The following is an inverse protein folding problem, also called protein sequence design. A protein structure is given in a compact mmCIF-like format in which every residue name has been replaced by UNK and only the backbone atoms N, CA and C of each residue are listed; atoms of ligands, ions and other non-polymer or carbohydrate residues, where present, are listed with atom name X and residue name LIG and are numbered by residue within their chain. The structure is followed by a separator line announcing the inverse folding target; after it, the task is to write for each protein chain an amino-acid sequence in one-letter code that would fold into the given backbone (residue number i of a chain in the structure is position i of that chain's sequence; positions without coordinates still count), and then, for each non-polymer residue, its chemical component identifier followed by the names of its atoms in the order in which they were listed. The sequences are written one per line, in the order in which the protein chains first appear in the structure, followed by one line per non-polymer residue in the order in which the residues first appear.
data_IF_711568035068
#
_entry.id   IF_711568035068
#
_cell.length_a   1.000
_cell.length_b   1.000
_cell.length_c   1.000
_cell.angle_alpha   90.00
_cell.angle_beta   90.00
_cell.angle_gamma   90.00
#
_symmetry.space_group_name_H-M   'P 1'
#
loop_
_entity.id
_entity.type
_entity.pdbx_description
1 polymer ?
#
# COMPACT_ATOMS: atom_id res chain seq x y z
N UNK A 1 12.17 -5.43 -16.86
CA UNK A 1 11.62 -5.40 -18.49
C UNK A 1 11.63 -7.14 -19.01
N UNK A 2 11.46 -7.42 -18.73
CA UNK A 2 11.81 -8.89 -19.61
C UNK A 2 10.31 -9.31 -20.56
N UNK A 3 8.93 -8.63 -20.20
CA UNK A 3 8.02 -8.73 -20.82
C UNK A 3 6.84 -9.07 -20.35
N UNK A 4 7.09 -9.60 -18.61
CA UNK A 4 5.76 -10.25 -17.87
C UNK A 4 4.76 -8.84 -17.58
N UNK A 5 4.62 -7.63 -17.60
CA UNK A 5 4.30 -6.69 -16.72
C UNK A 5 5.09 -6.54 -15.74
N UNK A 6 5.53 -6.94 -15.52
CA UNK A 6 6.06 -6.30 -13.59
C UNK A 6 7.36 -5.35 -14.21
N UNK A 7 7.11 -4.37 -13.60
CA UNK A 7 7.78 -3.01 -13.62
C UNK A 7 9.11 -2.77 -12.10
N UNK A 8 9.83 -2.35 -11.98
CA UNK A 8 10.21 -1.82 -10.97
C UNK A 8 10.61 -2.77 -10.18
N UNK A 9 10.34 -2.61 -8.42
CA UNK A 9 10.95 -3.60 -8.02
C UNK A 9 9.72 -5.05 -7.56
N UNK A 10 9.07 -4.68 -7.93
CA UNK A 10 7.73 -6.01 -8.61
C UNK A 10 8.57 -6.89 -9.62
N UNK A 11 9.44 -6.61 -10.11
CA UNK A 11 10.10 -7.40 -11.37
C UNK A 11 11.04 -8.53 -10.35
N UNK A 12 10.60 -9.83 -10.52
CA UNK A 12 11.31 -10.85 -10.07
C UNK A 12 13.16 -10.30 -10.93
N UNK A 13 13.49 -10.13 -11.53
CA UNK A 13 14.78 -9.54 -12.21
C UNK A 13 15.16 -8.71 -12.08
N UNK A 14 14.62 -7.96 -11.28
CA UNK A 14 15.20 -6.25 -10.93
C UNK A 14 15.73 -6.91 -9.48
N UNK A 15 15.29 -7.61 -8.67
CA UNK A 15 15.44 -8.07 -7.40
C UNK A 15 17.10 -8.50 -6.98
N UNK A 16 17.52 -8.61 -7.95
CA UNK A 16 19.43 -8.53 -7.60
C UNK A 16 20.10 -7.17 -7.78
N UNK A 17 19.20 -6.60 -8.59
CA UNK A 17 19.54 -5.22 -8.30
C UNK A 17 19.65 -4.05 -7.08
N UNK A 18 20.76 -3.29 -7.21
CA UNK A 18 21.31 -3.00 -5.63
C UNK A 18 20.15 -1.89 -5.10
N UNK A 19 19.64 -1.56 -5.97
CA UNK A 19 18.28 -0.37 -5.54
C UNK A 19 16.89 -1.47 -5.28
N UNK A 20 16.77 -2.42 -5.22
CA UNK A 20 15.30 -3.49 -5.47
C UNK A 20 16.34 -4.65 -3.95
N UNK A 21 17.37 -4.92 -3.70
CA UNK A 21 17.99 -5.43 -2.55
C UNK A 21 18.19 -4.46 -1.46
N UNK A 22 17.56 -3.64 -1.63
CA UNK A 22 17.93 -2.73 -0.31
C UNK A 22 15.82 -2.42 -0.36
N UNK A 23 15.62 -3.63 0.49
CA UNK A 23 14.45 -3.89 1.77
C UNK A 23 15.42 -3.01 3.37
N UNK A 24 16.13 -2.42 2.85
CA UNK A 24 17.62 -2.14 3.58
C UNK A 24 17.19 -0.84 4.42
N UNK A 25 16.67 0.00 4.20
CA UNK A 25 16.29 1.10 4.84
C UNK A 25 15.71 1.98 4.29
N UNK A 26 14.54 2.16 4.72
CA UNK A 26 13.38 3.69 4.47
C UNK A 26 14.63 5.29 5.45
N UNK A 27 14.25 6.19 4.64
CA UNK A 27 14.60 7.55 5.09
C UNK A 27 13.55 8.18 5.34
N UNK A 28 12.97 7.95 6.94
CA UNK A 28 11.93 8.03 7.24
C UNK A 28 11.33 9.62 7.72
N UNK A 29 12.10 10.55 6.78
CA UNK A 29 11.74 12.13 6.73
C UNK A 29 12.49 12.55 5.25
N UNK A 30 12.67 12.26 4.67
CA UNK A 30 12.92 12.57 3.50
C UNK A 30 11.58 13.11 2.89
N UNK A 31 10.87 12.51 2.57
CA UNK A 31 9.27 12.62 1.40
C UNK A 31 9.08 11.85 0.61
N UNK A 32 10.69 10.21 0.73
CA UNK A 32 10.33 9.80 -0.24
C UNK A 32 10.06 8.20 -0.38
N UNK A 33 9.69 7.56 -0.78
CA UNK A 33 9.27 6.48 -0.76
C UNK A 33 11.03 5.33 -0.90
N UNK A 34 11.92 5.69 -0.61
CA UNK A 34 13.14 4.83 -0.85
C UNK A 34 13.18 3.61 -0.84
N UNK A 35 12.65 2.60 -0.32
CA UNK A 35 12.44 1.34 -0.42
C UNK A 35 11.30 1.06 -2.02
N UNK A 36 10.68 1.59 -1.61
CA UNK A 36 9.58 1.37 -3.06
C UNK A 36 7.99 0.68 -2.73
N UNK A 37 7.96 0.46 -1.37
CA UNK A 37 6.95 -0.24 -0.94
C UNK A 37 5.34 0.22 -0.87
N UNK A 38 5.49 1.74 -1.57
CA UNK A 38 4.20 2.37 -2.23
C UNK A 38 3.60 2.94 -0.23
N UNK A 39 4.67 2.77 0.39
CA UNK A 39 4.80 3.71 1.98
C UNK A 39 5.70 4.83 1.32
N UNK A 40 5.50 6.01 2.81
CA UNK A 40 6.55 7.23 2.49
C UNK A 40 7.00 7.30 4.15
N UNK A 41 7.97 7.80 4.68
CA UNK A 41 8.41 8.21 5.67
C UNK A 41 7.64 7.10 7.44
N UNK A 42 6.87 8.10 7.73
CA UNK A 42 6.38 7.58 8.85
C UNK A 42 4.98 6.54 8.70
N UNK A 43 4.82 6.46 7.07
CA UNK A 43 3.86 5.50 6.90
C UNK A 43 4.00 4.23 6.30
N UNK A 44 5.30 4.37 6.49
CA UNK A 44 6.53 3.00 6.03
C UNK A 44 6.67 2.11 7.53
N UNK A 45 6.47 0.92 7.18
CA UNK A 45 6.99 0.09 8.96
C UNK A 45 8.14 -0.04 9.20
N UNK A 46 8.91 0.16 8.37
CA UNK A 46 10.24 -0.01 8.35
C UNK A 46 10.92 0.79 9.38
N UNK A 47 10.08 2.51 9.02
CA UNK A 47 10.13 3.70 9.94
C UNK A 47 9.41 3.33 11.16
N UNK A 48 9.20 2.67 11.76
CA UNK A 48 8.34 2.14 13.02
C UNK A 48 9.41 2.45 14.32
N UNK A 49 10.76 1.89 14.51
CA UNK A 49 11.85 2.33 15.35
C UNK A 49 12.08 3.84 14.87
N UNK A 50 12.01 4.84 14.18
CA UNK A 50 12.60 6.15 13.79
C UNK A 50 11.48 7.07 14.71
N UNK A 51 12.43 7.35 15.66
CA UNK A 51 12.48 8.43 16.89
C UNK A 51 10.84 9.11 16.26
N UNK A 52 11.04 10.06 15.25
CA UNK A 52 9.85 11.17 14.96
C UNK A 52 8.25 10.32 14.53
N UNK A 53 8.38 9.15 14.32
CA UNK A 53 7.45 8.54 13.85
C UNK A 53 6.88 8.15 15.08
N UNK A 54 7.78 7.60 16.01
CA UNK A 54 7.16 7.38 17.41
C UNK A 54 6.56 8.82 18.62
N UNK A 55 6.55 9.82 17.52
CA UNK A 55 6.09 10.83 18.61
C UNK A 55 4.68 10.99 19.12
N UNK A 56 4.84 10.51 20.38
CA UNK A 56 3.50 10.93 21.40
C UNK A 56 3.03 12.11 21.52
N UNK A 57 3.64 13.06 20.30
CA UNK A 57 2.85 14.52 20.39
C UNK A 57 1.69 14.23 19.73
N UNK A 58 1.03 13.45 19.78
CA UNK A 58 -0.90 14.13 18.85
C UNK A 58 -1.12 15.30 19.65
N UNK A 59 -0.45 16.22 19.81
CA UNK A 59 -1.48 17.98 20.32
C UNK A 59 -1.22 18.58 19.38
N UNK A 60 -1.11 18.55 18.30
CA UNK A 60 -1.37 19.51 17.44
C UNK A 60 -2.59 19.72 16.84
N UNK A 61 -3.93 20.42 17.45
CA UNK A 61 -4.90 20.78 16.48
C UNK A 61 -4.83 20.71 14.90
N UNK A 62 -5.89 20.25 14.08
CA UNK A 62 -6.28 20.61 13.01
C UNK A 62 -5.90 21.08 11.93
N UNK A 63 -4.91 19.94 11.44
CA UNK A 63 -4.14 19.78 9.94
C UNK A 63 -3.94 18.39 9.55
N UNK A 64 -4.91 17.65 9.64
CA UNK A 64 -5.30 16.36 8.60
C UNK A 64 -4.19 14.81 8.60
N UNK A 65 -3.24 15.52 9.07
CA UNK A 65 -2.63 13.52 10.00
C UNK A 65 -2.93 12.88 10.98
N UNK A 66 -3.81 12.01 10.77
CA UNK A 66 -4.29 11.05 11.73
C UNK A 66 -3.25 10.14 11.60
N UNK A 67 -2.39 9.63 12.84
CA UNK A 67 -1.42 8.27 13.04
C UNK A 67 -2.62 7.67 13.54
N UNK A 68 -3.08 6.96 12.92
CA UNK A 68 -3.97 5.63 13.21
C UNK A 68 -5.26 5.32 11.80
N UNK A 69 -4.91 4.73 11.19
CA UNK A 69 -5.50 3.92 10.22
C UNK A 69 -4.50 2.56 9.50
N UNK A 70 -4.46 1.16 10.12
CA UNK A 70 -4.17 0.62 9.41
C UNK A 70 -5.60 0.88 7.96
N UNK A 71 -5.45 1.42 7.03
CA UNK A 71 -6.48 1.69 5.98
C UNK A 71 -4.94 0.42 5.38
N UNK A 72 -5.33 -0.83 5.29
CA UNK A 72 -6.49 -1.52 4.60
C UNK A 72 -7.10 -0.91 3.55
N UNK A 73 -6.07 -1.37 2.42
CA UNK A 73 -6.81 -1.33 1.19
C UNK A 73 -7.71 -2.22 0.94
N UNK A 74 -9.06 -1.70 1.53
CA UNK A 74 -10.49 -2.38 1.43
C UNK A 74 -10.87 -1.88 -0.25
N UNK A 75 -9.71 -2.29 -1.53
CA UNK A 75 -10.28 -2.74 -2.33
C UNK A 75 -11.10 -3.71 -2.20
N UNK A 76 -12.42 -3.22 -1.87
CA UNK A 76 -13.51 -3.79 -1.91
C UNK A 76 -13.59 -4.09 -3.60
N UNK A 77 -12.75 -5.45 -4.11
CA UNK A 77 -12.85 -6.07 -5.31
C UNK A 77 -13.99 -5.18 -6.14
N UNK A 78 -14.10 -4.76 -6.80
CA UNK A 78 -15.27 -4.17 -7.65
C UNK A 78 -15.73 -5.26 -8.61
N UNK A 79 -14.73 -6.36 -9.09
CA UNK A 79 -14.82 -7.71 -9.26
C UNK A 79 -15.48 -8.20 -8.58
N UNK A 80 -15.63 -8.40 -7.38
CA UNK A 80 -16.66 -9.26 -6.19
C UNK A 80 -18.08 -8.68 -6.37
N UNK A 81 -18.23 -7.22 -6.48
CA UNK A 81 -19.29 -6.65 -6.37
C UNK A 81 -20.03 -6.89 -7.76
N UNK A 82 -19.87 -6.73 -9.04
CA UNK A 82 -19.95 -7.16 -10.13
C UNK A 82 -20.42 -9.02 -10.09
N UNK A 83 -19.62 -9.68 -9.64
CA UNK A 83 -20.03 -11.07 -9.60
C UNK A 83 -20.98 -11.59 -9.01
N UNK A 84 -20.90 -10.84 -8.16
CA UNK A 84 -22.49 -10.74 -6.96
C UNK A 84 -24.11 -10.29 -7.66
N UNK A 85 -23.81 -9.15 -8.42
CA UNK A 85 -25.14 -8.59 -9.00
C UNK A 85 -25.12 -9.49 -10.16
N UNK A 86 -24.39 -9.81 -11.32
CA UNK A 86 -24.66 -10.65 -12.41
C UNK A 86 -25.58 -12.08 -11.64
N UNK A 87 -24.76 -12.55 -10.67
CA UNK A 87 -25.23 -13.89 -10.20
C UNK A 87 -26.95 -13.72 -9.38
N UNK A 88 -27.35 -12.35 -8.99
CA UNK A 88 -28.58 -12.13 -8.54
C UNK A 88 -29.36 -11.81 -9.85
N UNK A 89 -28.68 -11.18 -10.74
CA UNK A 89 -29.66 -10.97 -11.84
C UNK A 89 -29.90 -12.79 -12.56
N UNK A 90 -29.02 -13.06 -13.32
CA UNK A 90 -29.25 -14.50 -13.30
C UNK A 90 -30.19 -15.35 -12.98
N UNK A 91 -30.08 -15.49 -11.23
CA UNK A 91 -30.51 -16.22 -9.92
C UNK A 91 -32.79 -15.25 -10.08
N UNK A 92 -32.67 -13.87 -10.57
CA UNK A 92 -33.80 -13.63 -10.85
C UNK A 92 -34.34 -13.81 -12.10
N UNK A 93 -33.81 -14.08 -12.88
CA UNK A 93 -34.14 -14.10 -14.26
C UNK A 93 -34.61 -15.83 -14.18
N UNK A 94 -34.31 -16.63 -13.89
CA UNK A 94 -34.71 -18.08 -12.86
C UNK A 94 -35.76 -18.01 -12.67
N UNK A 95 -36.05 -17.65 -11.69
CA UNK A 95 -37.41 -17.40 -10.23
C UNK A 95 -38.60 -16.73 -11.31
N UNK A 96 -38.38 -16.02 -12.62
CA UNK A 96 -39.46 -15.56 -13.52
C UNK A 96 -39.86 -16.72 -14.51
#
# INVERSE_FOLDING_TARGET
DDGDHATDCEDADCLSFLGCSTQGREVCNNGIDDDHDGLTDCYDDDCYSYAKCNGTSATDSDDGCGCRSAGSHTSTSFSLLLFVAMLAFVYRRKMA
#
